data_IF_900517648118
#
_entry.id   IF_900517648118
#
_cell.length_a   1.000
_cell.length_b   1.000
_cell.length_c   1.000
_cell.angle_alpha   90.00
_cell.angle_beta   90.00
_cell.angle_gamma   90.00
#
_symmetry.space_group_name_H-M   'P 1'
#
loop_
_entity.id
_entity.type
_entity.pdbx_description
1 polymer ?
#
# COMPACT_ATOMS: atom_id res chain seq x y z
N UNK A 1 -21.18 -6.67 17.57
CA UNK A 1 -20.38 -6.80 16.80
C UNK A 1 -19.29 -6.18 17.00
N UNK A 2 -17.83 -6.50 17.12
CA UNK A 2 -16.89 -5.98 18.29
C UNK A 2 -15.59 -4.65 17.11
N UNK A 3 -16.47 -3.50 17.65
CA UNK A 3 -15.57 -2.53 16.76
C UNK A 3 -13.45 -2.63 16.82
N UNK A 4 -12.70 -3.30 15.58
CA UNK A 4 -11.44 -3.15 16.14
C UNK A 4 -10.89 -1.79 15.52
N UNK A 5 -10.88 -0.99 17.00
CA UNK A 5 -10.47 0.37 16.92
C UNK A 5 -8.91 0.08 17.04
N UNK A 6 -7.88 -0.96 16.38
CA UNK A 6 -6.64 -0.86 16.04
C UNK A 6 -6.44 -0.80 14.61
N UNK A 7 -7.86 -0.49 14.09
CA UNK A 7 -7.97 -0.57 12.52
C UNK A 7 -7.91 0.88 12.19
N UNK A 8 -8.66 2.11 13.08
CA UNK A 8 -8.93 3.50 12.79
C UNK A 8 -7.68 4.08 13.23
N UNK A 9 -7.09 4.24 12.32
CA UNK A 9 -5.95 5.76 12.11
C UNK A 9 -6.36 7.04 11.89
N UNK A 10 -6.08 7.95 12.86
CA UNK A 10 -6.45 9.40 12.31
C UNK A 10 -5.09 10.59 12.49
N UNK A 11 -5.44 11.46 11.32
CA UNK A 11 -4.73 12.48 10.60
C UNK A 11 -3.81 12.52 11.99
N UNK A 12 -2.42 13.67 12.22
CA UNK A 12 -2.18 14.49 13.01
C UNK A 12 -2.57 15.83 12.55
N UNK A 13 -2.32 16.73 13.74
CA UNK A 13 -2.26 17.93 13.94
C UNK A 13 -3.43 18.69 13.51
N UNK A 14 -4.41 18.13 14.37
CA UNK A 14 -6.16 18.99 14.48
C UNK A 14 -6.21 19.66 15.27
N UNK A 15 -6.84 20.76 14.75
CA UNK A 15 -7.98 21.40 15.41
C UNK A 15 -8.57 20.88 16.70
N UNK A 16 -8.97 21.66 17.39
CA UNK A 16 -9.95 20.94 18.45
C UNK A 16 -11.74 20.99 18.36
N UNK A 17 -11.76 22.04 16.92
CA UNK A 17 -12.91 21.58 16.14
C UNK A 17 -12.92 20.62 15.14
N UNK A 18 -11.85 20.17 14.66
CA UNK A 18 -11.82 19.30 14.01
C UNK A 18 -11.83 17.86 14.71
N UNK A 19 -11.38 17.82 16.01
CA UNK A 19 -11.19 16.72 16.62
C UNK A 19 -12.68 15.86 17.05
N UNK A 20 -13.70 17.09 16.78
CA UNK A 20 -14.90 16.81 17.49
C UNK A 20 -15.67 16.38 16.17
N UNK A 21 -15.49 17.03 14.67
CA UNK A 21 -15.99 16.93 13.39
C UNK A 21 -15.70 15.30 13.09
N UNK A 22 -14.52 14.68 13.59
CA UNK A 22 -13.94 13.35 13.53
C UNK A 22 -14.39 12.57 14.22
N UNK A 23 -14.86 12.66 15.39
CA UNK A 23 -15.58 12.05 16.29
C UNK A 23 -17.10 11.57 15.81
N UNK A 24 -17.62 12.69 15.14
CA UNK A 24 -18.59 12.19 14.44
C UNK A 24 -18.68 11.41 13.63
N UNK A 25 -17.92 11.13 12.67
CA UNK A 25 -17.63 10.59 11.68
C UNK A 25 -17.33 9.18 11.89
N UNK A 26 -16.15 8.79 12.94
CA UNK A 26 -15.99 7.50 13.34
C UNK A 26 -17.36 6.85 14.20
N UNK A 27 -18.32 7.77 14.93
CA UNK A 27 -18.93 7.13 15.19
C UNK A 27 -20.19 6.39 14.38
N UNK A 28 -20.56 7.41 12.98
CA UNK A 28 -21.16 6.87 12.24
C UNK A 28 -20.28 5.52 11.38
N UNK A 29 -18.84 5.54 11.14
CA UNK A 29 -18.73 4.53 10.68
C UNK A 29 -19.09 3.27 11.43
N UNK A 30 -18.71 3.32 13.03
CA UNK A 30 -19.14 2.16 13.99
C UNK A 30 -20.46 2.10 14.31
N UNK A 31 -21.66 2.81 13.39
CA UNK A 31 -23.15 2.30 13.52
C UNK A 31 -22.96 1.64 12.13
N UNK A 32 -22.21 1.73 11.22
CA UNK A 32 -22.52 1.23 9.83
C UNK A 32 -22.44 -0.08 9.47
N UNK A 33 -21.33 -0.88 10.03
CA UNK A 33 -21.11 -2.18 10.10
C UNK A 33 -19.51 -2.59 9.37
N UNK A 34 -19.15 -1.63 8.81
CA UNK A 34 -18.09 -1.58 7.60
C UNK A 34 -16.91 -1.99 8.23
N UNK A 35 -16.60 -2.31 9.10
CA UNK A 35 -15.15 -2.03 9.68
C UNK A 35 -14.41 -2.90 10.20
N UNK A 36 -15.12 -4.65 9.78
CA UNK A 36 -14.65 -6.00 10.25
C UNK A 36 -12.98 -6.13 9.80
N UNK A 37 -13.10 -5.70 8.49
CA UNK A 37 -12.36 -6.22 7.57
C UNK A 37 -10.79 -5.33 7.35
N UNK A 38 -11.12 -4.15 6.84
CA UNK A 38 -10.03 -2.76 6.00
C UNK A 38 -9.88 -2.28 7.36
N UNK A 39 -8.73 -1.43 7.19
CA UNK A 39 -8.03 -0.33 8.27
C UNK A 39 -8.97 0.66 7.58
N UNK A 40 -8.78 1.64 8.32
CA UNK A 40 -9.15 3.30 7.98
C UNK A 40 -8.46 4.63 8.38
N UNK A 41 -8.23 4.98 7.14
CA UNK A 41 -7.62 6.06 7.73
C UNK A 41 -8.49 7.63 7.81
N UNK A 42 -8.47 8.61 8.55
CA UNK A 42 -9.98 9.12 9.27
C UNK A 42 -9.34 10.77 8.82
N UNK A 43 -9.37 11.45 8.35
CA UNK A 43 -8.53 13.21 7.82
C UNK A 43 -9.73 14.02 7.87
N UNK A 44 -9.37 16.06 8.01
CA UNK A 44 -10.11 16.54 7.55
C UNK A 44 -9.48 17.18 6.62
N UNK A 45 -9.97 17.24 5.50
CA UNK A 45 -9.81 18.06 4.46
C UNK A 45 -10.02 19.61 4.31
N UNK A 46 -9.70 20.68 4.44
CA UNK A 46 -10.45 21.81 3.97
C UNK A 46 -11.21 22.21 3.07
N UNK A 47 -11.37 21.23 2.18
CA UNK A 47 -12.44 21.69 1.44
C UNK A 47 -13.75 20.97 1.23
N UNK A 48 -13.50 19.58 1.58
CA UNK A 48 -14.38 18.41 1.69
C UNK A 48 -14.64 17.75 3.25
N UNK A 49 -14.21 18.58 3.89
CA UNK A 49 -14.33 17.84 5.85
C UNK A 49 -13.57 17.00 6.14
N UNK A 50 -14.88 16.54 6.54
CA UNK A 50 -13.92 14.86 6.95
C UNK A 50 -14.27 13.86 6.28
N UNK A 51 -12.90 13.18 6.26
CA UNK A 51 -13.15 12.18 4.77
C UNK A 51 -12.81 10.86 5.58
N UNK A 52 -13.12 9.66 5.21
CA UNK A 52 -12.40 8.42 5.59
C UNK A 52 -12.35 7.65 4.51
N UNK A 53 -10.61 7.18 4.58
CA UNK A 53 -10.26 6.16 3.05
C UNK A 53 -10.09 4.83 4.08
N UNK A 54 -10.49 3.66 3.25
CA UNK A 54 -10.71 2.32 3.37
C UNK A 54 -9.33 1.49 2.68
N UNK A 55 -8.35 0.76 3.30
CA UNK A 55 -7.27 0.36 3.43
C UNK A 55 -7.29 -0.90 3.29
N UNK A 56 -7.25 -2.34 2.69
CA UNK A 56 -7.48 -3.72 2.22
C UNK A 56 -6.35 -4.08 2.90
N UNK A 57 -6.57 -4.85 3.84
CA UNK A 57 -5.82 -5.80 5.26
C UNK A 57 -4.37 -6.05 4.83
N UNK A 58 -4.43 -6.74 3.25
CA UNK A 58 -3.22 -7.11 3.04
C UNK A 58 -2.24 -6.33 2.35
N UNK A 59 -2.57 -5.02 2.24
CA UNK A 59 -1.72 -3.88 1.70
C UNK A 59 -1.20 -3.60 2.70
N UNK A 60 -2.25 -3.15 4.38
CA UNK A 60 -1.48 -2.36 5.25
C UNK A 60 -0.40 -3.46 6.26
N UNK A 61 -0.96 -5.08 5.84
CA UNK A 61 -0.08 -5.83 6.27
C UNK A 61 1.62 -6.37 5.59
N UNK A 62 1.32 -6.10 4.02
CA UNK A 62 2.40 -6.11 3.52
C UNK A 62 3.40 -5.12 3.67
N UNK A 63 2.62 -3.51 4.24
CA UNK A 63 3.70 -2.66 4.09
C UNK A 63 4.41 -2.50 5.35
N UNK A 64 3.47 -3.09 6.40
CA UNK A 64 4.18 -3.05 7.89
C UNK A 64 5.19 -3.82 8.21
N UNK A 65 5.37 -5.17 7.23
CA UNK A 65 6.03 -6.02 7.13
C UNK A 65 7.56 -5.62 6.66
N UNK A 66 6.96 -5.21 5.56
CA UNK A 66 8.01 -4.55 4.60
C UNK A 66 9.40 -3.71 5.51
N UNK A 67 8.28 -2.25 5.92
CA UNK A 67 9.20 -1.50 6.32
C UNK A 67 9.06 -1.16 8.03
N UNK A 68 9.07 -2.99 7.97
CA UNK A 68 9.13 -3.34 9.78
C UNK A 68 8.94 -2.22 10.72
N UNK A 69 7.18 -1.79 10.64
CA UNK A 69 6.51 -0.91 11.20
C UNK A 69 4.92 -1.34 11.39
N UNK A 70 4.27 -0.80 12.91
CA UNK A 70 3.25 -1.30 13.22
C UNK A 70 2.32 -0.80 12.14
N UNK A 71 0.86 -1.62 11.86
CA UNK A 71 0.54 -1.46 10.76
C UNK A 71 -0.62 -0.19 11.22
N UNK A 72 -0.42 0.38 11.79
CA UNK A 72 -0.87 2.07 11.79
C UNK A 72 0.00 2.84 11.11
N UNK A 73 1.58 2.55 11.71
CA UNK A 73 2.30 3.65 11.09
C UNK A 73 2.54 3.02 9.10
N UNK A 74 2.14 1.73 8.92
CA UNK A 74 1.88 1.52 7.53
C UNK A 74 0.73 2.13 6.92
N UNK A 75 -0.74 2.06 7.65
CA UNK A 75 -1.40 3.08 7.31
C UNK A 75 -1.42 4.65 6.88
N UNK A 76 -0.41 5.10 7.53
CA UNK A 76 0.17 6.61 7.46
C UNK A 76 0.82 6.86 6.57
N UNK A 77 1.73 5.76 6.07
CA UNK A 77 2.84 5.73 5.25
C UNK A 77 2.14 5.54 3.68
N UNK A 78 1.22 4.61 3.27
CA UNK A 78 0.37 4.68 2.30
C UNK A 78 -0.31 5.80 2.47
N UNK A 79 -1.15 6.57 3.30
CA UNK A 79 -1.74 7.43 2.74
C UNK A 79 -1.04 8.65 3.12
N UNK A 80 -0.16 9.39 3.52
CA UNK A 80 0.50 10.33 3.88
C UNK A 80 1.44 10.32 2.92
N UNK A 81 2.24 9.39 2.46
CA UNK A 81 3.29 9.10 1.58
C UNK A 81 3.13 8.13 0.75
N UNK A 82 2.19 8.40 -0.35
CA UNK A 82 2.43 7.68 -1.57
C UNK A 82 3.21 7.37 -2.27
N UNK A 83 3.49 5.73 -2.83
CA UNK A 83 4.15 5.65 -3.53
C UNK A 83 5.92 5.46 -2.61
N UNK A 84 5.77 5.78 -1.14
CA UNK A 84 7.26 5.74 -0.12
C UNK A 84 8.27 4.39 -0.50
N UNK A 85 7.09 3.38 -0.41
CA UNK A 85 7.88 2.00 0.07
C UNK A 85 8.23 1.81 -2.00
N UNK A 86 7.57 2.12 -2.90
CA UNK A 86 8.06 1.87 -4.00
C UNK A 86 9.63 2.81 -4.35
N UNK A 87 9.31 3.86 -4.38
CA UNK A 87 10.53 4.63 -4.35
C UNK A 87 11.73 4.66 -3.49
N UNK A 88 11.46 3.89 -2.55
CA UNK A 88 12.54 2.90 -1.14
C UNK A 88 13.04 2.05 -1.77
N UNK A 89 12.59 0.93 -2.07
CA UNK A 89 13.01 0.16 -2.93
C UNK A 89 13.61 0.40 -4.16
N UNK A 90 13.33 0.89 -4.81
CA UNK A 90 13.99 1.73 -5.92
C UNK A 90 15.35 1.87 -5.66
N UNK A 91 15.57 2.73 -4.58
CA UNK A 91 16.56 3.39 -4.45
C UNK A 91 17.67 2.24 -3.54
N UNK A 92 16.85 1.41 -2.94
CA UNK A 92 17.94 0.41 -2.16
C UNK A 92 18.55 -0.24 -3.15
N UNK A 93 17.61 -0.80 -4.38
CA UNK A 93 18.15 -1.71 -5.50
C UNK A 93 19.09 -0.74 -6.70
N UNK A 94 19.19 0.60 -6.36
CA UNK A 94 19.75 1.45 -7.31
C UNK A 94 21.23 1.17 -6.43
N UNK A 95 21.37 1.36 -5.07
CA UNK A 95 22.69 1.17 -3.89
C UNK A 95 22.96 0.00 -4.09
N UNK A 96 22.27 -0.97 -4.21
CA UNK A 96 23.11 -2.60 -4.11
C UNK A 96 22.95 -2.43 -2.64
N UNK A 97 21.71 -1.82 -1.83
CA UNK A 97 21.67 -2.51 -0.03
C UNK A 97 20.40 -3.59 -0.38
N UNK A 98 20.70 -4.13 0.55
CA UNK A 98 19.57 -4.97 1.42
C UNK A 98 19.15 -6.31 0.29
N UNK A 99 20.28 -6.40 -0.66
CA UNK A 99 19.58 -7.78 -1.63
C UNK A 99 18.45 -7.34 -1.90
N UNK A 100 17.92 -6.01 -2.72
CA UNK A 100 16.80 -5.76 -3.54
C UNK A 100 16.98 -6.56 -4.93
N UNK A 101 16.33 -6.72 -5.94
CA UNK A 101 16.65 -7.37 -7.07
C UNK A 101 15.33 -7.06 -8.03
N UNK A 102 15.53 -6.30 -9.36
CA UNK A 102 13.88 -5.95 -9.74
C UNK A 102 13.43 -6.81 -10.89
N UNK A 103 12.22 -7.19 -10.37
CA UNK A 103 11.25 -8.15 -10.96
C UNK A 103 10.16 -7.01 -12.00
N UNK A 104 10.26 -7.95 -13.34
CA UNK A 104 9.21 -7.92 -14.41
C UNK A 104 7.91 -8.92 -14.06
N UNK A 105 6.99 -8.32 -14.17
CA UNK A 105 5.42 -9.17 -14.44
C UNK A 105 4.99 -8.85 -15.85
N UNK A 106 4.62 -9.60 -16.58
CA UNK A 106 3.56 -9.71 -18.51
C UNK A 106 2.48 -9.72 -17.92
N UNK A 107 1.39 -9.36 -18.02
CA UNK A 107 -0.29 -9.55 -18.45
C UNK A 107 -0.16 -9.66 -19.50
N UNK A 108 -1.17 -10.23 -19.86
CA UNK A 108 -2.09 -11.02 -21.21
C UNK A 108 -2.45 -9.33 -21.79
N UNK A 109 -2.94 -8.55 -21.00
CA UNK A 109 -3.40 -6.58 -21.38
C UNK A 109 -2.01 -6.27 -22.40
N UNK A 110 -0.61 -6.74 -21.56
CA UNK A 110 0.18 -5.95 -22.23
C UNK A 110 0.43 -7.01 -23.25
N UNK A 111 0.77 -7.56 -23.47
CA UNK A 111 0.95 -8.46 -24.98
C UNK A 111 -0.12 -8.31 -25.66
N UNK A 112 -1.54 -8.21 -25.51
CA UNK A 112 -2.47 -7.91 -26.71
C UNK A 112 -2.21 -6.28 -27.29
N UNK A 113 -2.08 -5.56 -26.01
CA UNK A 113 -2.41 -3.98 -26.38
C UNK A 113 -0.90 -3.75 -27.04
N UNK A 114 0.47 -4.42 -27.74
CA UNK A 114 1.61 -4.49 -28.39
C UNK A 114 2.13 -3.32 -27.37
N UNK A 115 1.67 -3.01 -26.48
CA UNK A 115 2.67 -1.73 -25.04
C UNK A 115 3.43 -2.85 -24.19
N UNK A 116 5.47 -2.99 -24.68
CA UNK A 116 5.45 -4.60 -24.26
C UNK A 116 6.67 -3.75 -22.45
N UNK A 117 5.66 -2.79 -22.45
CA UNK A 117 6.65 -2.73 -21.06
C UNK A 117 5.38 -3.63 -19.74
N UNK A 118 6.86 -4.20 -18.95
CA UNK A 118 6.07 -5.16 -17.74
C UNK A 118 5.62 -3.95 -16.44
N UNK A 119 5.14 -4.40 -15.99
CA UNK A 119 4.87 -4.21 -14.77
C UNK A 119 6.36 -4.58 -13.91
N UNK A 120 7.03 -3.75 -13.11
CA UNK A 120 7.83 -3.62 -12.50
C UNK A 120 7.92 -3.54 -10.72
N UNK A 121 8.05 -4.15 -9.83
CA UNK A 121 8.85 -4.50 -8.47
C UNK A 121 10.16 -4.06 -8.04
N UNK A 122 10.46 -3.94 -7.36
CA UNK A 122 11.71 -4.08 -6.62
C UNK A 122 11.55 -4.95 -5.22
N UNK A 123 12.06 -5.94 -5.02
CA UNK A 123 11.67 -6.70 -3.84
C UNK A 123 13.22 -7.71 -3.64
N UNK A 124 13.49 -8.31 -2.15
CA UNK A 124 14.63 -9.27 -1.94
C UNK A 124 13.94 -10.78 -2.44
N UNK A 125 13.18 -11.77 -2.89
CA UNK A 125 12.81 -12.20 -3.45
C UNK A 125 11.23 -12.57 -4.14
N UNK A 126 11.60 -13.31 -4.89
CA UNK A 126 10.33 -13.47 -6.19
C UNK A 126 9.31 -14.30 -5.32
N UNK A 127 8.89 -14.72 -4.16
CA UNK A 127 7.84 -14.87 -3.40
C UNK A 127 7.63 -13.34 -2.81
N UNK A 128 7.66 -12.71 -2.60
CA UNK A 128 7.20 -10.81 -2.70
C UNK A 128 6.54 -10.59 -3.25
N UNK A 129 7.91 -10.66 -4.67
CA UNK A 129 7.61 -10.01 -6.27
C UNK A 129 6.29 -10.77 -6.21
N UNK A 130 6.43 -11.76 -6.43
CA UNK A 130 4.18 -12.40 -6.62
C UNK A 130 3.33 -12.12 -5.53
N UNK A 131 3.62 -11.93 -4.49
CA UNK A 131 2.78 -11.43 -3.82
C UNK A 131 2.28 -9.64 -4.15
N UNK A 132 3.34 -8.97 -4.15
CA UNK A 132 2.96 -7.90 -4.07
C UNK A 132 2.63 -7.43 -5.96
N UNK A 133 2.68 -8.43 -6.84
CA UNK A 133 1.54 -8.21 -8.22
C UNK A 133 0.53 -8.98 -8.37
N UNK A 134 0.21 -9.92 -7.02
CA UNK A 134 -1.35 -10.75 -7.26
C UNK A 134 -1.92 -9.99 -6.45
N UNK A 135 -1.53 -9.57 -5.23
CA UNK A 135 -2.50 -9.79 -3.82
C UNK A 135 -2.38 -7.79 -3.82
N UNK A 136 -1.45 -7.22 -4.18
CA UNK A 136 -1.06 -5.57 -3.65
C UNK A 136 -1.52 -4.59 -5.29
N UNK A 137 -0.77 -4.83 -5.99
CA UNK A 137 -1.21 -4.72 -7.57
C UNK A 137 -2.78 -5.06 -8.16
N UNK A 138 -3.05 -6.34 -7.85
CA UNK A 138 -4.15 -6.95 -8.25
C UNK A 138 -3.91 -7.89 -9.77
N UNK A 139 -3.18 -7.71 -10.33
CA UNK A 139 -2.91 -7.97 -11.97
C UNK A 139 -3.55 -9.51 -11.96
N UNK A 140 -4.81 -9.33 -12.88
CA UNK A 140 -5.31 -10.50 -13.54
C UNK A 140 -4.00 -10.91 -14.81
N UNK A 141 -4.58 -12.28 -15.24
CA UNK A 141 -4.24 -12.76 -16.22
C UNK A 141 -2.65 -12.48 -16.16
N UNK A 142 -2.19 -12.36 -14.90
CA UNK A 142 -0.37 -13.10 -15.12
C UNK A 142 0.30 -14.29 -16.32
N UNK A 143 0.90 -13.95 -17.21
CA UNK A 143 1.67 -14.88 -17.79
C UNK A 143 2.80 -14.89 -16.90
N UNK A 144 4.03 -14.24 -16.57
CA UNK A 144 4.96 -14.65 -16.25
C UNK A 144 5.24 -13.75 -15.45
N UNK A 145 5.88 -14.02 -14.22
CA UNK A 145 6.73 -12.89 -13.43
C UNK A 145 8.53 -13.63 -13.54
N UNK A 146 9.32 -12.85 -13.63
CA UNK A 146 10.95 -13.02 -13.80
C UNK A 146 11.93 -11.82 -13.32
N UNK A 147 12.96 -12.40 -12.98
CA UNK A 147 13.74 -11.58 -12.31
C UNK A 147 14.33 -10.97 -13.53
N UNK A 148 14.61 -9.34 -13.64
CA UNK A 148 15.77 -8.98 -14.67
C UNK A 148 17.00 -9.01 -13.77
N UNK A 149 17.92 -10.07 -14.38
CA UNK A 149 19.20 -10.19 -14.44
C UNK A 149 19.75 -8.93 -15.16
N UNK A 150 19.63 -7.68 -14.91
CA UNK A 150 20.24 -6.85 -15.87
C UNK A 150 21.94 -7.39 -15.57
N UNK A 151 22.40 -7.95 -16.98
CA UNK A 151 23.85 -8.39 -17.13
C UNK A 151 24.61 -7.27 -16.39
N UNK A 152 25.63 -8.12 -15.81
CA UNK A 152 27.04 -7.25 -14.83
C UNK A 152 27.40 -6.38 -15.54
N UNK A 153 26.69 -4.78 -14.88
CA UNK A 153 27.46 -3.42 -15.70
C UNK A 153 29.19 -3.72 -15.21
N UNK A 154 30.39 -4.29 -15.84
CA UNK A 154 31.47 -4.48 -15.96
C UNK A 154 31.83 -3.23 -15.61
#
# INVERSE_FOLDING_TARGET
MDLNLNRIVISNGLTDAEYRDISFAILSLMSSGKIEKDYHYVYVDKKTGVNVISLAENEVFWQSKRLNCTDKEAVVSIIEYEGFYESLSTLLYDQGIGGYKKFNCITKEIVISNNLDPYVCYETDMRYAKYYFESILRLEEIISIYEDEEEEKI
#
